data_IF_269278971604
#
_entry.id   IF_269278971604
#
_cell.length_a   1.000
_cell.length_b   1.000
_cell.length_c   1.000
_cell.angle_alpha   90.00
_cell.angle_beta   90.00
_cell.angle_gamma   90.00
#
_symmetry.space_group_name_H-M   'P 1'
#
loop_
_entity.id
_entity.type
_entity.pdbx_description
1 polymer ?
#
# COMPACT_ATOMS: atom_id res chain seq x y z
N UNK A 1 -29.60 4.82 -2.02
CA UNK A 1 -29.38 5.39 -3.36
C UNK A 1 -28.79 4.24 -4.05
N UNK A 2 -28.91 3.73 -5.38
CA UNK A 2 -28.77 2.87 -6.06
C UNK A 2 -27.21 2.79 -6.10
N UNK A 3 -26.31 1.72 -5.96
CA UNK A 3 -24.96 1.79 -6.46
C UNK A 3 -24.68 1.25 -7.65
N UNK A 4 -23.86 2.23 -8.27
CA UNK A 4 -23.69 2.21 -9.59
C UNK A 4 -22.13 1.66 -9.76
N UNK A 5 -21.58 0.92 -10.64
CA UNK A 5 -20.51 -0.27 -11.42
C UNK A 5 -20.09 0.67 -12.46
N UNK A 6 -18.76 1.04 -12.82
CA UNK A 6 -18.09 1.09 -14.20
C UNK A 6 -17.41 -0.18 -14.03
N UNK A 7 -18.28 -1.06 -15.30
CA UNK A 7 -17.28 -2.29 -15.63
C UNK A 7 -16.24 -2.31 -16.93
N UNK A 8 -15.07 -2.07 -16.79
CA UNK A 8 -13.85 -2.28 -17.05
C UNK A 8 -13.43 -2.98 -17.82
N UNK A 9 -12.97 -3.32 -19.43
CA UNK A 9 -12.86 -4.44 -20.62
C UNK A 9 -13.98 -5.72 -20.41
N UNK A 10 -13.14 -7.04 -19.91
CA UNK A 10 -14.25 -8.32 -20.27
C UNK A 10 -15.14 -7.69 -21.48
N UNK A 11 -16.01 -8.81 -21.76
CA UNK A 11 -16.86 -9.17 -22.91
C UNK A 11 -18.24 -8.08 -22.85
N UNK A 12 -18.07 -7.26 -21.90
CA UNK A 12 -19.66 -6.03 -21.63
C UNK A 12 -19.17 -5.04 -20.69
N UNK A 13 -18.06 -4.49 -21.05
CA UNK A 13 -18.09 -3.01 -20.84
C UNK A 13 -19.37 -1.90 -20.32
N UNK A 14 -19.77 -1.76 -19.37
CA UNK A 14 -20.78 -0.91 -19.06
C UNK A 14 -20.86 -0.11 -17.17
N UNK A 15 -21.98 0.48 -17.24
CA UNK A 15 -22.10 1.08 -16.19
C UNK A 15 -23.76 0.19 -15.84
N UNK A 16 -23.26 -0.29 -14.50
CA UNK A 16 -24.22 -1.67 -14.03
C UNK A 16 -24.48 -1.18 -11.93
N UNK A 17 -25.57 -1.64 -11.73
CA UNK A 17 -25.90 -1.64 -10.80
C UNK A 17 -25.50 -2.54 -9.78
N UNK A 18 -25.27 -4.12 -10.43
CA UNK A 18 -25.23 -4.99 -9.86
C UNK A 18 -23.86 -5.66 -11.00
N UNK A 19 -22.50 -5.36 -10.48
CA UNK A 19 -21.88 -6.31 -11.18
C UNK A 19 -22.03 -8.06 -10.77
N UNK A 20 -21.41 -8.74 -11.69
CA UNK A 20 -22.15 -10.80 -11.61
C UNK A 20 -20.71 -10.53 -10.49
N UNK A 21 -20.34 -11.68 -9.60
CA UNK A 21 -19.59 -12.17 -9.15
C UNK A 21 -18.68 -12.60 -9.73
N UNK A 22 -17.48 -12.14 -9.82
CA UNK A 22 -15.97 -12.62 -10.42
C UNK A 22 -15.57 -13.77 -9.38
N UNK A 23 -15.64 -14.97 -9.58
CA UNK A 23 -14.36 -15.92 -8.57
C UNK A 23 -12.87 -15.99 -9.09
N UNK A 24 -12.94 -15.61 -10.91
CA UNK A 24 -11.54 -15.07 -11.37
C UNK A 24 -12.06 -15.29 -13.09
N UNK A 25 -11.68 -14.26 -13.97
CA UNK A 25 -10.08 -13.78 -14.52
C UNK A 25 -10.03 -12.25 -13.72
N UNK A 26 -8.66 -11.63 -13.88
CA UNK A 26 -8.73 -10.26 -13.55
C UNK A 26 -9.76 -9.23 -14.53
N UNK A 27 -10.03 -9.80 -15.38
CA UNK A 27 -10.97 -8.73 -16.16
C UNK A 27 -12.30 -9.05 -15.88
N UNK A 28 -13.21 -8.00 -15.95
CA UNK A 28 -13.24 -7.13 -16.02
C UNK A 28 -12.94 -6.29 -14.30
N UNK A 29 -12.36 -5.08 -14.64
CA UNK A 29 -11.92 -4.70 -13.23
C UNK A 29 -13.21 -3.60 -13.00
N UNK A 30 -13.83 -3.78 -11.73
CA UNK A 30 -15.19 -2.89 -11.34
C UNK A 30 -14.70 -2.11 -10.71
N UNK A 31 -15.07 -0.56 -10.89
CA UNK A 31 -15.36 0.76 -10.11
C UNK A 31 -16.25 0.88 -9.86
N UNK A 32 -16.24 1.37 -8.50
CA UNK A 32 -17.55 1.63 -7.79
C UNK A 32 -17.77 3.03 -7.84
N UNK A 33 -18.46 3.52 -8.34
CA UNK A 33 -19.04 5.44 -8.38
C UNK A 33 -19.96 5.49 -7.24
N UNK A 34 -20.46 6.78 -7.01
CA UNK A 34 -21.10 7.15 -6.71
C UNK A 34 -22.46 8.10 -7.22
N UNK A 35 -22.12 8.37 -8.41
CA UNK A 35 -23.45 8.99 -9.46
C UNK A 35 -22.91 8.15 -10.25
N UNK A 36 -23.89 8.11 -11.51
CA UNK A 36 -23.96 7.68 -12.77
C UNK A 36 -23.26 8.50 -13.64
N UNK A 37 -23.19 10.16 -13.58
CA UNK A 37 -22.22 10.71 -14.65
C UNK A 37 -21.01 10.14 -13.71
N UNK A 38 -20.45 10.23 -12.98
CA UNK A 38 -19.19 9.15 -12.54
C UNK A 38 -18.71 8.21 -13.01
N UNK A 39 -20.22 7.16 -12.84
CA UNK A 39 -19.56 5.72 -14.34
C UNK A 39 -19.74 6.17 -15.59
N UNK A 40 -20.29 6.66 -15.89
CA UNK A 40 -19.94 6.95 -17.21
C UNK A 40 -18.55 7.62 -17.45
N UNK A 41 -18.12 8.91 -16.39
CA UNK A 41 -16.71 9.29 -16.80
C UNK A 41 -15.61 7.97 -16.60
N UNK A 42 -15.47 7.55 -15.61
CA UNK A 42 -15.52 6.18 -15.65
C UNK A 42 -14.98 5.37 -16.74
N UNK A 43 -16.28 4.95 -17.41
CA UNK A 43 -16.03 3.88 -18.61
C UNK A 43 -15.52 4.81 -19.79
N UNK A 44 -14.91 6.44 -19.84
CA UNK A 44 -14.28 6.52 -21.07
C UNK A 44 -12.62 5.60 -20.57
N UNK A 45 -12.35 5.30 -19.55
CA UNK A 45 -11.38 4.52 -19.39
C UNK A 45 -11.13 3.17 -19.90
N UNK A 46 -12.64 3.18 -20.73
CA UNK A 46 -12.48 1.33 -21.40
C UNK A 46 -12.02 1.40 -22.97
N UNK A 47 -11.26 2.49 -23.53
CA UNK A 47 -10.42 2.65 -24.65
C UNK A 47 -8.67 2.61 -24.02
N UNK A 48 -8.51 2.22 -23.16
CA UNK A 48 -7.20 2.05 -22.71
C UNK A 48 -7.20 0.62 -22.72
N UNK A 49 -8.11 -0.18 -22.36
CA UNK A 49 -8.11 -1.38 -22.75
C UNK A 49 -8.55 -1.88 -24.01
N UNK A 50 -9.30 -1.24 -24.74
CA UNK A 50 -9.66 -1.55 -26.14
C UNK A 50 -8.58 -1.63 -26.88
N UNK A 51 -8.18 -3.09 -27.92
CA UNK A 51 -6.89 -3.92 -28.31
C UNK A 51 -6.10 -4.70 -27.38
N UNK A 52 -6.35 -4.66 -25.70
CA UNK A 52 -5.79 -5.22 -24.82
C UNK A 52 -6.74 -6.91 -24.80
N UNK A 53 -5.41 -7.85 -24.96
CA UNK A 53 -6.27 -9.18 -25.27
C UNK A 53 -6.68 -9.49 -24.29
N UNK A 54 -7.50 -9.89 -23.15
CA UNK A 54 -7.82 -10.62 -21.86
C UNK A 54 -6.54 -11.37 -21.28
N UNK A 55 -6.84 -12.31 -22.55
CA UNK A 55 -5.70 -13.69 -22.36
C UNK A 55 -3.69 -12.95 -22.11
N UNK A 56 -3.66 -11.81 -22.74
CA UNK A 56 -2.40 -10.78 -22.28
C UNK A 56 -2.65 -10.23 -21.14
N UNK A 57 -3.45 -10.20 -20.35
CA UNK A 57 -3.96 -9.21 -19.42
C UNK A 57 -3.28 -10.44 -18.26
N UNK A 58 -3.87 -11.56 -18.12
CA UNK A 58 -3.50 -12.67 -17.11
C UNK A 58 -2.38 -12.91 -16.93
N UNK A 59 -1.31 -13.27 -18.73
CA UNK A 59 -0.24 -13.96 -18.78
C UNK A 59 0.72 -13.00 -18.65
N UNK A 60 0.96 -11.71 -18.81
CA UNK A 60 1.71 -10.49 -18.97
C UNK A 60 1.13 -9.27 -17.84
N UNK A 61 0.73 -9.29 -17.24
CA UNK A 61 0.20 -8.11 -16.36
C UNK A 61 0.87 -6.90 -16.21
N UNK A 62 2.28 -7.01 -16.42
CA UNK A 62 3.66 -6.09 -16.42
C UNK A 62 3.43 -5.05 -17.10
N UNK A 63 3.41 -5.79 -18.77
CA UNK A 63 2.88 -5.21 -19.84
C UNK A 63 1.78 -3.90 -20.00
N UNK A 64 0.51 -4.50 -19.31
CA UNK A 64 -0.44 -3.60 -19.45
C UNK A 64 -0.64 -2.60 -18.24
N UNK A 65 0.34 -3.09 -17.10
CA UNK A 65 0.54 -2.26 -16.43
C UNK A 65 1.06 -1.17 -16.57
N UNK A 66 2.53 -1.61 -17.67
CA UNK A 66 3.44 -0.81 -18.51
C UNK A 66 1.97 0.52 -19.36
N UNK A 67 1.39 -0.20 -20.49
CA UNK A 67 0.74 0.33 -20.90
C UNK A 67 -0.41 1.53 -20.24
N UNK A 68 -1.16 1.14 -19.14
CA UNK A 68 -1.69 2.06 -18.28
C UNK A 68 -1.00 3.38 -17.86
N UNK A 69 0.38 2.74 -17.73
CA UNK A 69 1.34 4.44 -16.93
C UNK A 69 1.56 4.98 -17.86
N UNK A 70 1.70 4.53 -19.10
CA UNK A 70 2.36 5.19 -20.54
C UNK A 70 1.01 6.00 -20.97
N UNK A 71 0.04 5.75 -20.83
CA UNK A 71 -1.35 6.31 -21.67
C UNK A 71 -1.24 7.44 -21.17
N UNK A 72 -1.03 8.70 -22.22
CA UNK A 72 -1.36 10.61 -22.04
C UNK A 72 -2.77 10.07 -21.81
N UNK A 73 -3.94 9.67 -22.55
CA UNK A 73 -5.28 9.78 -22.61
C UNK A 73 -5.98 9.60 -20.67
N UNK A 74 -5.25 8.42 -20.24
CA UNK A 74 -5.57 8.34 -19.07
C UNK A 74 -5.26 9.59 -17.97
N UNK A 75 -3.93 10.39 -18.39
CA UNK A 75 -3.65 11.45 -17.17
C UNK A 75 -4.66 12.89 -17.57
N UNK A 76 -5.47 12.82 -18.66
CA UNK A 76 -6.50 13.82 -18.57
C UNK A 76 -7.93 13.19 -18.47
N UNK A 77 -8.05 11.76 -18.38
CA UNK A 77 -9.16 11.33 -18.11
C UNK A 77 -9.05 11.20 -16.34
N UNK A 78 -8.40 11.61 -15.60
CA UNK A 78 -7.81 11.35 -14.38
C UNK A 78 -7.65 12.79 -13.71
N UNK A 79 -8.23 13.64 -14.08
CA UNK A 79 -8.10 14.86 -13.16
C UNK A 79 -8.55 15.52 -12.03
N UNK A 80 -9.92 13.68 -11.65
CA UNK A 80 -10.05 13.39 -10.37
C UNK A 80 -9.28 13.47 -9.43
N UNK A 81 -8.93 13.98 -8.17
CA UNK A 81 -7.46 13.56 -7.33
C UNK A 81 -8.91 12.71 -6.19
N UNK A 82 -7.91 11.72 -5.67
CA UNK A 82 -8.16 10.43 -4.62
C UNK A 82 -9.20 10.90 -3.73
N UNK A 83 -9.18 9.90 -2.51
CA UNK A 83 -8.81 8.80 -2.04
C UNK A 83 -9.72 7.51 -3.19
N UNK A 84 -8.43 6.66 -4.07
CA UNK A 84 -9.18 5.48 -4.16
C UNK A 84 -8.64 4.33 -3.76
N UNK A 85 -9.74 3.55 -3.41
CA UNK A 85 -9.20 2.45 -2.30
C UNK A 85 -9.34 0.99 -3.77
N UNK A 86 -8.22 0.25 -3.89
CA UNK A 86 -8.05 -0.79 -4.68
C UNK A 86 -8.55 -1.89 -3.95
N UNK A 87 -9.05 -2.95 -4.15
CA UNK A 87 -9.62 -3.76 -3.27
C UNK A 87 -9.83 -5.07 -3.94
N UNK A 88 -8.44 -5.76 -4.14
CA UNK A 88 -8.25 -6.87 -4.89
C UNK A 88 -9.14 -8.26 -4.21
N UNK A 89 -8.54 -8.12 -2.79
CA UNK A 89 -9.14 -9.43 -2.17
C UNK A 89 -9.85 -8.81 -0.89
N UNK A 90 -11.29 -9.56 -0.73
CA UNK A 90 -12.32 -8.89 0.21
C UNK A 90 -13.35 -9.86 0.16
N UNK A 91 -14.26 -9.57 0.58
CA UNK A 91 -15.82 -10.37 1.14
C UNK A 91 -16.38 -10.61 -0.30
N UNK A 92 -16.86 -9.75 -0.88
CA UNK A 92 -17.67 -9.85 -1.85
C UNK A 92 -17.00 -9.77 -3.47
N UNK A 93 -16.53 -8.56 -3.62
CA UNK A 93 -16.08 -8.20 -5.02
C UNK A 93 -14.73 -7.38 -5.21
N UNK A 94 -13.85 -8.00 -6.14
CA UNK A 94 -12.75 -7.16 -6.14
C UNK A 94 -13.14 -5.65 -6.99
N UNK A 95 -12.94 -4.64 -6.45
CA UNK A 95 -13.64 -3.48 -7.19
C UNK A 95 -12.46 -2.00 -7.06
N UNK A 96 -12.61 -0.95 -7.51
CA UNK A 96 -11.85 0.11 -6.78
C UNK A 96 -13.22 1.21 -6.05
N UNK A 97 -12.99 1.60 -4.91
CA UNK A 97 -13.73 2.73 -4.24
C UNK A 97 -13.40 3.96 -4.34
N UNK A 98 -13.91 4.79 -5.35
CA UNK A 98 -13.90 6.29 -5.20
C UNK A 98 -14.33 6.86 -3.77
N UNK A 99 -13.60 7.59 -3.12
CA UNK A 99 -13.42 8.22 -1.68
C UNK A 99 -14.45 7.49 -1.07
N UNK A 100 -14.65 5.94 -0.60
CA UNK A 100 -15.95 5.73 0.39
C UNK A 100 -14.68 4.55 0.76
N UNK A 101 -13.90 5.01 2.20
CA UNK A 101 -13.43 4.19 2.85
C UNK A 101 -14.35 2.79 4.07
N UNK A 102 -15.54 3.15 4.33
CA UNK A 102 -16.33 2.77 4.79
C UNK A 102 -16.61 1.36 4.12
N UNK A 103 -17.00 1.37 2.87
CA UNK A 103 -17.32 0.10 2.48
C UNK A 103 -15.99 -0.47 1.85
N UNK A 104 -14.54 -0.29 2.10
CA UNK A 104 -13.64 -0.95 1.88
C UNK A 104 -13.73 -1.95 3.04
N UNK A 105 -13.89 -1.16 4.49
CA UNK A 105 -14.04 -1.92 5.94
C UNK A 105 -14.70 -2.55 5.74
N UNK A 106 -16.19 -2.84 5.19
CA UNK A 106 -16.95 -3.84 5.08
C UNK A 106 -16.30 -4.93 3.91
N UNK A 107 -15.53 -4.90 3.10
CA UNK A 107 -14.99 -6.17 2.14
C UNK A 107 -13.93 -6.29 2.91
N UNK A 108 -12.73 -5.70 3.98
CA UNK A 108 -11.74 -6.28 4.25
C UNK A 108 -11.89 -7.17 5.83
N UNK A 109 -12.67 -6.30 6.88
CA UNK A 109 -13.08 -6.32 8.13
C UNK A 109 -13.42 -8.26 8.23
N UNK A 110 -12.90 -8.84 8.81
CA UNK A 110 -13.09 -10.36 9.32
C UNK A 110 -12.50 -11.47 7.44
N UNK A 111 -11.97 -10.39 6.94
CA UNK A 111 -11.22 -11.18 5.81
C UNK A 111 -10.44 -11.77 5.43
N UNK A 112 -10.20 -13.27 5.26
CA UNK A 112 -8.63 -14.21 5.28
C UNK A 112 -7.92 -13.13 4.04
N UNK A 113 -6.55 -12.80 4.64
CA UNK A 113 -6.03 -12.23 3.97
C UNK A 113 -6.52 -11.34 2.94
N UNK A 114 -7.08 -10.19 3.17
CA UNK A 114 -7.10 -8.98 2.72
C UNK A 114 -6.58 -8.42 1.88
N UNK A 115 -6.70 -8.01 0.47
CA UNK A 115 -5.53 -7.24 -0.32
C UNK A 115 -6.18 -5.99 -0.87
N UNK A 116 -5.57 -5.10 -0.55
CA UNK A 116 -6.45 -3.68 -0.54
C UNK A 116 -5.33 -2.67 -0.64
N UNK A 117 -5.06 -1.64 -1.35
CA UNK A 117 -4.49 -0.21 -1.00
C UNK A 117 -5.16 0.97 -1.08
N UNK A 118 -4.85 2.06 -0.47
CA UNK A 118 -5.23 3.25 -1.03
C UNK A 118 -4.22 3.90 -2.13
N UNK A 119 -5.01 5.11 -2.82
CA UNK A 119 -4.04 5.63 -4.05
C UNK A 119 -4.79 7.09 -3.80
N UNK A 120 -3.88 7.77 -4.51
CA UNK A 120 -4.15 9.39 -4.91
C UNK A 120 -4.43 9.29 -6.06
N UNK A 121 -3.80 8.81 -6.72
CA UNK A 121 -4.32 8.47 -8.59
C UNK A 121 -5.04 7.30 -8.94
N UNK A 122 -6.08 7.14 -9.58
CA UNK A 122 -6.95 6.62 -10.08
C UNK A 122 -5.77 5.24 -11.05
N UNK A 123 -4.98 5.99 -11.78
CA UNK A 123 -3.74 5.10 -12.76
C UNK A 123 -3.07 3.99 -11.96
N UNK A 124 -2.58 4.48 -10.38
CA UNK A 124 -2.14 3.28 -9.73
C UNK A 124 -3.12 2.44 -9.31
N UNK A 125 -4.14 2.81 -8.89
CA UNK A 125 -5.08 2.02 -8.33
C UNK A 125 -5.70 1.03 -9.65
N UNK A 126 -5.74 1.27 -10.77
CA UNK A 126 -6.00 0.47 -11.93
C UNK A 126 -5.01 -0.65 -11.91
N UNK A 127 -3.31 0.03 -12.11
CA UNK A 127 -2.18 -0.84 -12.14
C UNK A 127 -2.55 -1.84 -11.11
N UNK A 128 -2.58 -1.45 -9.78
CA UNK A 128 -2.26 -2.66 -8.69
C UNK A 128 -3.86 -3.25 -9.03
N UNK A 129 -4.73 -3.50 -9.64
CA UNK A 129 -6.07 -4.40 -9.94
C UNK A 129 -5.09 -5.23 -11.00
N UNK A 130 -4.49 -4.51 -11.93
CA UNK A 130 -4.17 -5.56 -13.31
C UNK A 130 -2.85 -6.73 -12.59
N UNK A 131 -2.20 -5.89 -11.40
CA UNK A 131 -1.21 -6.64 -11.09
C UNK A 131 -1.20 -7.53 -9.53
N UNK A 132 -2.79 -7.66 -9.87
CA UNK A 132 -3.01 -8.62 -8.84
C UNK A 132 -2.89 -8.31 -6.90
N UNK A 133 -3.15 -7.29 -7.01
CA UNK A 133 -2.61 -6.81 -5.49
C UNK A 133 -1.41 -7.03 -4.86
N UNK A 134 -0.56 -6.86 -6.41
CA UNK A 134 1.39 -6.85 -5.93
C UNK A 134 1.83 -6.03 -6.04
N UNK A 135 2.00 -5.53 -4.61
CA UNK A 135 2.81 -3.97 -4.37
C UNK A 135 4.33 -4.47 -4.91
N UNK A 136 4.79 -4.83 -4.22
CA UNK A 136 6.15 -5.53 -4.79
C UNK A 136 6.35 -5.06 -6.74
N UNK A 137 5.64 -5.84 -7.61
CA UNK A 137 5.61 -5.72 -8.59
C UNK A 137 4.95 -4.34 -9.03
N UNK A 138 4.62 -3.45 -8.28
CA UNK A 138 4.24 -1.94 -8.40
C UNK A 138 5.30 -0.91 -8.49
N UNK A 139 6.16 -1.49 -7.00
CA UNK A 139 7.45 -0.74 -7.12
C UNK A 139 8.62 -1.36 -8.12
N UNK A 140 8.55 -2.56 -8.62
CA UNK A 140 9.41 -2.71 -9.54
C UNK A 140 9.30 -1.86 -10.54
N UNK A 141 8.01 -1.87 -10.98
CA UNK A 141 7.67 -0.65 -12.22
C UNK A 141 8.01 0.48 -12.15
N UNK A 142 8.65 0.88 -10.92
CA UNK A 142 9.41 2.41 -10.67
C UNK A 142 7.85 3.22 -10.15
N UNK A 143 6.34 2.44 -9.44
CA UNK A 143 6.01 3.09 -9.17
C UNK A 143 5.83 2.94 -7.44
N UNK A 144 5.82 4.06 -6.51
CA UNK A 144 6.17 4.13 -5.17
C UNK A 144 4.52 4.61 -4.71
N UNK A 145 3.75 4.39 -4.72
CA UNK A 145 2.47 4.27 -4.08
C UNK A 145 2.04 5.62 -3.26
N UNK A 146 1.78 6.19 -2.89
CA UNK A 146 2.07 7.68 -1.84
C UNK A 146 1.39 6.88 -0.77
N UNK A 147 2.17 6.54 -0.09
CA UNK A 147 1.94 5.63 1.54
C UNK A 147 1.19 6.58 2.36
N UNK A 148 0.35 6.60 2.37
CA UNK A 148 -0.47 7.38 3.40
C UNK A 148 -1.10 6.28 4.38
N UNK A 149 -0.59 6.16 5.76
CA UNK A 149 -0.85 5.43 6.62
C UNK A 149 -1.91 4.62 6.20
N UNK A 150 -1.22 3.11 6.54
CA UNK A 150 -2.61 1.75 6.19
C UNK A 150 -2.84 2.01 7.76
N UNK A 151 -4.59 2.06 7.88
CA UNK A 151 -5.14 1.66 9.24
C UNK A 151 -4.45 0.97 9.61
N UNK A 152 -4.38 0.71 10.78
CA UNK A 152 -3.36 -0.53 11.83
C UNK A 152 -4.27 -1.58 11.59
N UNK A 153 -3.81 -2.63 11.50
CA UNK A 153 -4.22 -4.11 11.68
C UNK A 153 -4.60 -4.29 13.18
N UNK A 154 -4.61 -3.56 13.99
CA UNK A 154 -4.17 -3.86 15.12
C UNK A 154 -5.96 -4.54 15.88
N UNK A 155 -6.99 -4.14 15.12
CA UNK A 155 -7.90 -5.05 15.77
C UNK A 155 -8.68 -6.09 14.95
N UNK A 156 -7.72 -6.42 14.46
CA UNK A 156 -8.12 -7.95 13.39
C UNK A 156 -7.80 -9.15 13.94
N UNK A 157 -7.69 -9.35 15.21
CA UNK A 157 -7.05 -10.70 15.67
C UNK A 157 -8.68 -11.63 16.13
N UNK A 158 -8.99 -12.40 15.16
CA UNK A 158 -9.83 -13.60 14.95
C UNK A 158 -10.47 -13.65 16.30
N UNK A 159 -11.65 -13.54 16.97
CA UNK A 159 -11.90 -13.73 18.49
C UNK A 159 -12.26 -15.22 19.07
N UNK A 160 -12.13 -16.03 18.07
CA UNK A 160 -12.32 -17.37 18.08
C UNK A 160 -10.78 -18.22 17.73
N UNK A 161 -9.73 -18.05 18.93
CA UNK A 161 -8.89 -19.07 18.67
C UNK A 161 -8.84 -20.20 19.94
N UNK A 162 -10.20 -20.84 19.44
CA UNK A 162 -9.79 -22.34 19.98
C UNK A 162 -9.82 -23.45 18.79
N UNK A 163 -8.35 -24.02 19.58
CA UNK A 163 -7.78 -25.29 18.96
C UNK A 163 -7.08 -25.36 17.62
N UNK A 164 -6.71 -24.40 17.17
CA UNK A 164 -6.13 -24.52 15.75
C UNK A 164 -4.40 -24.45 16.06
N UNK A 165 -3.75 -25.57 15.42
CA UNK A 165 -2.15 -25.91 15.39
C UNK A 165 -1.48 -25.22 14.03
N UNK A 166 -2.34 -24.26 13.52
CA UNK A 166 -1.85 -23.06 12.90
C UNK A 166 0.02 -23.09 13.34
N UNK A 167 0.78 -23.21 12.43
CA UNK A 167 2.27 -22.51 12.93
C UNK A 167 2.13 -21.01 13.34
N UNK A 168 2.90 -20.67 13.86
CA UNK A 168 3.41 -19.75 14.56
C UNK A 168 4.19 -18.73 13.47
N UNK A 169 3.21 -17.76 13.58
CA UNK A 169 3.34 -16.45 12.29
C UNK A 169 4.50 -15.55 13.45
N UNK A 170 5.39 -15.20 12.41
CA UNK A 170 5.98 -14.04 12.98
C UNK A 170 5.25 -12.77 12.29
N UNK A 171 4.97 -11.88 12.53
CA UNK A 171 5.06 -10.54 12.08
C UNK A 171 5.96 -9.14 12.22
N UNK A 172 6.44 -8.78 11.11
CA UNK A 172 6.99 -7.70 11.04
C UNK A 172 6.77 -6.62 10.52
N UNK A 173 6.89 -4.86 11.40
CA UNK A 173 6.19 -4.01 10.78
C UNK A 173 7.15 -3.46 9.61
N UNK A 174 6.45 -2.69 8.80
CA UNK A 174 7.50 -1.74 7.99
C UNK A 174 6.84 -0.04 8.73
N UNK A 175 8.29 0.67 9.31
CA UNK A 175 7.84 1.42 9.63
C UNK A 175 8.67 3.00 8.45
N UNK A 176 8.27 3.94 8.92
CA UNK A 176 8.60 5.35 8.51
C UNK A 176 9.01 6.09 9.66
N UNK A 177 8.99 7.59 9.12
CA UNK A 177 9.04 8.58 10.32
C UNK A 177 7.93 8.85 11.57
N UNK A 178 7.10 8.59 10.23
CA UNK A 178 4.81 8.69 10.74
C UNK A 178 4.85 7.40 11.75
N UNK A 179 5.29 6.50 11.85
CA UNK A 179 5.11 5.07 11.97
C UNK A 179 5.16 3.74 11.81
N UNK A 180 3.98 2.62 11.89
CA UNK A 180 3.93 1.42 11.18
C UNK A 180 3.29 2.15 9.92
N UNK A 181 4.01 1.73 8.43
CA UNK A 181 3.22 1.65 7.31
C UNK A 181 2.67 0.61 7.04
N UNK A 182 3.20 -0.60 7.39
CA UNK A 182 2.46 -1.79 6.73
C UNK A 182 3.34 -2.99 7.87
N UNK A 183 2.59 -4.17 7.51
CA UNK A 183 2.67 -5.09 8.58
C UNK A 183 3.06 -6.74 8.14
N UNK A 184 4.22 -7.32 8.01
CA UNK A 184 4.16 -8.34 6.97
C UNK A 184 4.55 -9.71 7.87
N UNK A 185 3.49 -10.59 7.25
CA UNK A 185 3.24 -11.61 8.26
C UNK A 185 3.90 -13.37 7.23
N UNK A 186 4.63 -13.62 8.15
CA UNK A 186 5.71 -14.66 7.75
C UNK A 186 6.10 -16.22 8.83
N UNK A 187 6.50 -16.92 8.28
CA UNK A 187 6.74 -17.90 8.62
C UNK A 187 8.40 -17.77 8.94
N UNK A 188 8.74 -17.43 8.13
CA UNK A 188 10.68 -16.86 8.59
C UNK A 188 10.87 -15.31 7.93
N UNK A 189 11.02 -14.32 8.64
CA UNK A 189 11.33 -13.18 8.63
C UNK A 189 12.76 -13.23 8.41
N UNK A 190 12.92 -13.31 7.17
CA UNK A 190 14.38 -12.74 6.86
C UNK A 190 14.83 -11.12 7.07
N UNK A 191 14.58 -10.61 7.67
CA UNK A 191 14.98 -9.43 8.27
C UNK A 191 16.13 -8.73 7.46
N UNK A 192 15.67 -7.99 6.17
CA UNK A 192 16.82 -7.45 5.84
C UNK A 192 18.06 -7.22 6.19
N UNK A 193 19.05 -7.68 5.83
CA UNK A 193 20.22 -7.17 7.05
C UNK A 193 21.29 -6.05 6.16
N UNK A 194 20.86 -4.95 6.32
CA UNK A 194 21.83 -3.64 5.64
C UNK A 194 22.84 -3.45 6.66
N UNK A 195 23.79 -3.25 5.71
CA UNK A 195 25.39 -2.87 6.34
C UNK A 195 24.77 -1.59 7.33
N UNK A 196 25.27 -1.67 8.62
CA UNK A 196 25.61 -0.51 9.79
C UNK A 196 25.35 0.73 9.00
N UNK A 197 24.15 1.82 9.07
CA UNK A 197 24.68 3.11 8.90
C UNK A 197 25.34 3.63 9.97
N UNK A 198 25.88 4.91 9.75
CA UNK A 198 26.54 6.05 10.09
C UNK A 198 26.18 6.18 11.77
N UNK A 199 24.85 5.88 11.71
CA UNK A 199 24.54 6.02 13.21
C UNK A 199 24.84 5.32 14.41
N UNK A 200 25.73 4.32 14.02
CA UNK A 200 26.26 3.27 15.29
C UNK A 200 25.87 1.98 14.82
N UNK A 201 26.23 0.96 15.29
CA UNK A 201 25.40 -0.49 15.42
C UNK A 201 24.05 -0.96 15.96
N UNK A 202 24.16 -0.48 17.05
CA UNK A 202 22.87 -0.49 17.71
C UNK A 202 21.94 -0.02 17.15
N UNK A 203 21.74 1.45 17.13
CA UNK A 203 20.71 2.28 16.37
C UNK A 203 20.66 1.69 14.90
N UNK A 204 21.28 1.44 14.04
CA UNK A 204 21.19 0.68 13.15
C UNK A 204 20.09 -0.73 13.24
N UNK A 205 20.58 -1.51 14.49
CA UNK A 205 19.92 -3.01 14.36
C UNK A 205 18.64 -2.94 14.94
N UNK A 206 18.53 -1.43 15.70
CA UNK A 206 17.06 -1.24 16.84
C UNK A 206 16.30 -0.87 15.42
N UNK A 207 16.70 -0.04 14.23
CA UNK A 207 15.91 0.44 13.14
C UNK A 207 15.38 -0.48 12.21
N UNK A 208 15.95 -1.46 11.96
CA UNK A 208 15.86 -2.07 11.33
C UNK A 208 14.85 -3.68 11.95
N UNK A 209 15.46 -3.50 13.24
CA UNK A 209 14.42 -5.19 14.04
C UNK A 209 12.90 -4.49 13.86
N UNK A 210 12.88 -3.21 14.08
CA UNK A 210 11.34 -2.73 14.75
C UNK A 210 10.65 -2.38 13.07
N UNK A 211 11.50 -2.27 11.77
CA UNK A 211 11.21 -2.37 10.46
C UNK A 211 10.58 -0.85 9.90
N UNK A 212 12.24 0.05 10.18
CA UNK A 212 12.82 1.22 9.51
C UNK A 212 12.74 0.51 8.17
N UNK A 213 12.53 1.86 7.09
CA UNK A 213 12.88 1.50 5.58
C UNK A 213 14.27 1.88 5.47
N UNK A 214 15.15 1.81 4.91
CA UNK A 214 16.48 1.98 4.47
C UNK A 214 16.47 3.31 4.18
N UNK A 215 15.74 3.98 3.73
CA UNK A 215 15.18 5.41 3.37
C UNK A 215 15.27 6.40 4.70
N UNK A 216 14.26 5.70 5.56
CA UNK A 216 13.98 6.15 6.58
C UNK A 216 15.59 6.65 7.38
N UNK A 217 16.03 5.50 7.49
CA UNK A 217 17.28 5.52 8.42
C UNK A 217 18.05 6.03 7.77
N UNK A 218 18.54 6.15 7.01
CA UNK A 218 19.33 7.43 5.95
C UNK A 218 18.89 8.80 6.31
N UNK A 219 17.81 8.44 6.73
CA UNK A 219 17.15 10.06 6.68
C UNK A 219 17.57 10.40 8.26
N UNK A 220 17.35 9.46 9.25
CA UNK A 220 17.69 9.41 10.55
C UNK A 220 19.09 10.07 10.65
N UNK A 221 19.88 9.29 9.95
CA UNK A 221 21.33 9.51 10.16
C UNK A 221 21.84 11.09 9.48
N UNK A 222 21.40 11.39 8.58
CA UNK A 222 21.51 12.68 8.18
C UNK A 222 21.09 13.50 8.45
N UNK A 223 20.04 13.35 9.55
CA UNK A 223 19.48 14.37 10.66
C UNK A 223 20.26 14.85 11.51
N UNK A 224 20.67 13.11 12.16
CA UNK A 224 21.77 13.27 12.98
C UNK A 224 23.08 13.50 12.95
N UNK A 225 24.05 13.29 11.54
CA UNK A 225 24.98 14.22 11.43
C UNK A 225 24.92 15.48 11.38
N UNK A 226 23.80 16.48 11.20
CA UNK A 226 23.31 17.76 11.30
C UNK A 226 22.89 18.49 12.42
N UNK A 227 23.14 17.42 13.53
CA UNK A 227 22.29 18.17 14.44
C UNK A 227 23.26 18.63 15.28
N UNK A 228 23.20 19.36 16.98
CA UNK A 228 24.37 19.77 17.45
C UNK A 228 23.66 18.85 19.15
N UNK A 229 22.13 18.96 19.19
CA UNK A 229 21.58 18.83 20.06
C UNK A 229 20.53 18.35 20.00
N UNK A 230 20.07 17.43 20.97
CA UNK A 230 18.69 17.09 21.10
C UNK A 230 17.17 16.99 21.05
N UNK A 231 17.18 18.86 21.02
CA UNK A 231 15.90 19.18 21.23
C UNK A 231 15.74 19.90 19.59
N UNK A 232 16.90 20.03 19.15
CA UNK A 232 17.01 20.27 16.94
C UNK A 232 16.57 19.17 16.86
N UNK A 233 17.37 17.77 17.00
CA UNK A 233 17.07 16.00 16.64
C UNK A 233 15.67 15.70 16.90
N UNK A 234 14.65 16.27 17.71
CA UNK A 234 13.35 16.05 18.16
C UNK A 234 12.36 16.67 17.22
N UNK A 235 13.15 18.46 16.79
CA UNK A 235 12.49 18.95 16.28
C UNK A 235 12.33 18.97 14.66
N UNK A 236 13.20 18.53 14.24
CA UNK A 236 13.34 17.95 12.99
C UNK A 236 12.34 16.64 12.60
N UNK A 237 12.78 15.73 13.25
CA UNK A 237 12.15 14.45 13.20
C UNK A 237 10.78 14.08 13.51
N UNK A 238 10.65 15.15 14.91
CA UNK A 238 9.10 15.21 14.80
C UNK A 238 8.34 16.18 14.06
N UNK A 239 8.65 16.67 13.06
CA UNK A 239 8.35 17.34 11.67
C UNK A 239 7.53 16.33 10.85
N UNK A 240 8.38 15.20 10.60
CA UNK A 240 7.85 14.06 10.42
C UNK A 240 7.22 12.92 10.80
N UNK A 241 6.63 13.04 11.77
CA UNK A 241 5.49 12.63 12.66
C UNK A 241 5.84 11.39 13.69
N UNK A 242 7.61 11.67 13.80
CA UNK A 242 8.17 10.73 14.70
C UNK A 242 7.99 11.31 16.24
N UNK A 243 7.59 10.12 16.92
CA UNK A 243 7.29 10.52 18.60
C UNK A 243 8.53 11.25 19.05
N UNK A 244 8.32 11.93 19.92
CA UNK A 244 9.57 12.80 20.93
C UNK A 244 9.97 11.79 21.24
N UNK A 245 9.41 10.88 22.02
CA UNK A 245 9.99 10.04 23.34
C UNK A 245 10.66 8.99 22.56
N UNK A 246 10.69 8.49 21.22
CA UNK A 246 11.57 7.68 20.65
C UNK A 246 12.64 8.38 19.87
N UNK A 247 12.49 9.58 19.57
CA UNK A 247 13.17 10.50 18.79
C UNK A 247 14.15 10.29 20.38
N UNK A 248 13.92 10.51 21.00
CA UNK A 248 15.23 10.82 22.80
C UNK A 248 16.00 10.11 22.67
N UNK A 249 14.89 8.91 22.90
CA UNK A 249 15.51 7.05 23.56
C UNK A 249 16.59 7.24 21.76
N UNK A 250 16.70 7.36 20.72
CA UNK A 250 17.34 7.07 20.19
C UNK A 250 18.79 7.98 19.58
N UNK A 251 18.63 9.57 19.58
CA UNK A 251 19.84 10.27 20.37
C UNK A 251 20.36 9.78 21.26
N UNK A 252 20.14 8.99 22.19
CA UNK A 252 20.96 8.35 23.30
C UNK A 252 21.24 7.28 22.89
N UNK A 253 20.79 6.85 22.37
CA UNK A 253 21.14 5.26 21.82
C UNK A 253 22.43 5.10 20.65
N UNK A 254 22.63 6.66 19.77
CA UNK A 254 23.43 6.77 18.67
C UNK A 254 24.78 7.27 19.50
N UNK A 255 24.80 8.29 20.89
CA UNK A 255 25.65 8.60 21.87
C UNK A 255 26.44 7.55 21.90
N UNK A 256 25.70 6.80 22.58
CA UNK A 256 26.54 5.59 23.77
C UNK A 256 26.96 4.17 22.51
N UNK A 257 26.44 4.14 21.58
CA UNK A 257 26.82 3.23 20.81
C UNK A 257 28.40 3.05 20.14
N UNK A 258 28.90 4.31 20.31
CA UNK A 258 30.25 4.64 20.13
C UNK A 258 31.47 3.78 21.14
N UNK A 259 30.60 3.62 22.51
CA UNK A 259 31.06 3.57 23.59
C UNK A 259 31.76 1.88 23.56
N UNK A 260 31.23 0.95 22.97
CA UNK A 260 31.61 -0.34 22.51
C UNK A 260 32.39 -0.81 21.60
N UNK A 261 33.35 0.45 21.19
CA UNK A 261 34.51 -0.57 20.24
C UNK A 261 35.77 -0.34 20.92
N UNK A 262 36.10 -0.30 22.23
CA UNK A 262 37.09 -0.51 23.01
C UNK A 262 37.69 -1.75 23.87
#
# INVERSE_FOLDING_TARGET
MERLYAVLGGDNPAVVQIPQSQTAPVMPIIIKCTSEEEGKHMLNLQQVFEGLNHHEVDSKPEIVAKAIMDSTEINDLLTMKGPFYAVYRGKTQRAIYVRNYAEVENQVHDYTYPKFHRFESMKEALVYMVLKGNITRMKALGLYPTVHVHLSPIDYLPKDLSHSTSPSRVSSHIRDLSGIIDTIYGTTIGVPHYEPHEIGRHASYYLQSHGYMPQTISHIASVWANCEDVDKFVELLGAFGMAATEIRWLWDLIQHSDDCSR
#
